data_IF_329676531376
#
_entry.id   IF_329676531376
#
_cell.length_a   1.000
_cell.length_b   1.000
_cell.length_c   1.000
_cell.angle_alpha   90.00
_cell.angle_beta   90.00
_cell.angle_gamma   90.00
#
_symmetry.space_group_name_H-M   'P 1'
#
loop_
_entity.id
_entity.type
_entity.pdbx_description
1 polymer ?
#
# COMPACT_ATOMS: atom_id res chain seq x y z
N UNK A 1 -5.48 -4.24 32.86
CA UNK A 1 -5.11 -5.00 31.67
C UNK A 1 -4.90 -4.13 30.32
N UNK A 2 -3.63 -3.67 30.32
CA UNK A 2 -3.25 -2.58 28.95
C UNK A 2 -2.05 -3.16 28.28
N UNK A 3 -2.55 -3.42 27.21
CA UNK A 3 -1.92 -4.38 26.18
C UNK A 3 -0.69 -3.57 25.74
N UNK A 4 0.80 -3.75 26.23
CA UNK A 4 2.01 -2.90 25.64
C UNK A 4 2.05 -2.72 24.49
N UNK A 5 2.27 -2.07 23.40
CA UNK A 5 2.28 -1.88 22.27
C UNK A 5 4.02 -3.08 21.68
N UNK A 6 3.45 -3.84 21.12
CA UNK A 6 4.71 -4.76 20.33
C UNK A 6 4.76 -4.08 19.39
N UNK A 7 5.45 -3.19 19.53
CA UNK A 7 6.37 -2.40 18.30
C UNK A 7 8.13 -2.85 18.86
N UNK A 8 8.47 -3.17 16.70
CA UNK A 8 9.13 -2.81 16.48
C UNK A 8 10.52 -4.09 16.66
N UNK A 9 10.33 -4.73 15.58
CA UNK A 9 11.88 -5.87 15.08
C UNK A 9 12.14 -5.57 13.45
N UNK A 10 12.56 -4.37 13.27
CA UNK A 10 12.78 -4.05 11.78
C UNK A 10 14.15 -5.00 11.21
N UNK A 11 14.24 -6.01 10.62
CA UNK A 11 15.18 -6.01 9.93
C UNK A 11 14.95 -6.65 8.56
N UNK A 12 15.60 -6.21 7.43
CA UNK A 12 15.73 -6.46 6.35
C UNK A 12 17.17 -5.25 5.71
N UNK A 13 17.86 -6.16 5.67
CA UNK A 13 19.20 -4.56 5.77
C UNK A 13 19.68 -4.19 4.52
N UNK A 14 19.96 -2.84 4.24
CA UNK A 14 20.42 -2.07 3.30
C UNK A 14 21.83 -2.78 2.07
N UNK A 15 21.65 -3.49 1.41
CA UNK A 15 22.89 -3.50 0.69
C UNK A 15 23.06 -3.26 -0.94
N UNK A 16 22.59 -2.18 -1.06
CA UNK A 16 22.92 -1.74 -2.32
C UNK A 16 24.09 -1.29 -2.89
N UNK A 17 25.05 -1.97 -2.86
CA UNK A 17 26.48 -1.44 -3.16
C UNK A 17 26.39 -0.56 -4.69
N UNK A 18 26.41 1.05 -4.17
CA UNK A 18 26.87 1.63 -6.21
C UNK A 18 28.69 1.93 -5.75
N UNK A 19 29.06 0.93 -6.13
CA UNK A 19 30.46 1.45 -6.74
C UNK A 19 30.56 2.37 -7.76
N UNK A 20 31.13 3.48 -7.73
CA UNK A 20 31.46 4.22 -8.11
C UNK A 20 31.70 4.41 -9.84
N UNK A 21 30.50 4.20 -10.74
CA UNK A 21 31.16 4.65 -12.41
C UNK A 21 30.63 5.51 -12.95
N UNK A 22 31.42 6.95 -13.57
CA UNK A 22 31.20 7.66 -14.06
C UNK A 22 30.26 7.59 -15.45
N UNK A 23 29.31 8.65 -15.52
CA UNK A 23 28.79 9.21 -16.49
C UNK A 23 27.39 9.39 -16.59
N UNK A 24 26.99 10.49 -17.23
CA UNK A 24 25.52 10.87 -18.47
C UNK A 24 24.78 11.25 -17.72
N UNK A 25 24.36 12.68 -17.53
CA UNK A 25 23.37 13.44 -17.54
C UNK A 25 22.30 12.80 -18.42
N UNK A 26 21.50 12.08 -18.36
CA UNK A 26 20.12 12.08 -18.94
C UNK A 26 19.61 12.28 -17.52
N UNK A 27 18.82 13.26 -18.14
CA UNK A 27 17.46 13.82 -17.40
C UNK A 27 16.46 12.41 -17.59
N UNK A 28 16.52 11.32 -16.49
CA UNK A 28 16.02 10.50 -16.83
C UNK A 28 14.47 10.64 -16.62
N UNK A 29 13.80 10.51 -17.06
CA UNK A 29 11.98 10.78 -17.04
C UNK A 29 12.11 9.70 -16.12
N UNK A 30 12.06 9.75 -14.64
CA UNK A 30 12.07 9.20 -13.66
C UNK A 30 10.45 9.04 -13.35
N UNK A 31 10.03 7.99 -14.42
CA UNK A 31 8.52 7.33 -13.88
C UNK A 31 9.37 6.58 -12.49
N UNK A 32 8.97 7.07 -11.67
CA UNK A 32 9.05 6.32 -10.08
C UNK A 32 8.36 4.78 -10.44
N UNK A 33 8.71 4.04 -10.17
CA UNK A 33 8.06 2.49 -10.47
C UNK A 33 6.67 2.71 -9.49
N UNK A 34 5.66 2.36 -9.98
CA UNK A 34 4.11 2.39 -9.37
C UNK A 34 4.51 1.45 -8.31
N UNK A 35 4.07 2.14 -7.09
CA UNK A 35 4.40 0.91 -5.86
C UNK A 35 3.19 1.35 -4.84
N UNK A 36 2.78 0.27 -4.23
CA UNK A 36 1.81 0.48 -3.50
C UNK A 36 2.26 0.43 -2.00
N UNK A 37 2.06 1.97 -1.41
CA UNK A 37 2.77 2.11 -0.35
C UNK A 37 1.86 1.45 0.68
N UNK A 38 0.61 0.98 0.87
CA UNK A 38 -0.14 0.73 2.02
C UNK A 38 -0.08 -0.78 2.36
N UNK A 39 0.92 -1.02 3.36
CA UNK A 39 1.69 -1.99 3.94
C UNK A 39 0.71 -2.47 4.97
N UNK A 40 -0.40 -2.01 5.50
CA UNK A 40 -1.08 -2.84 6.92
C UNK A 40 -2.47 -2.07 6.34
N UNK A 41 -3.71 -2.90 6.63
CA UNK A 41 -5.09 -2.35 7.05
C UNK A 41 -5.55 -2.30 8.26
N UNK A 42 -5.95 -1.28 8.42
CA UNK A 42 -6.64 -1.66 10.56
C UNK A 42 -7.99 -3.03 10.60
N UNK A 43 -7.87 -3.70 11.44
CA UNK A 43 -8.86 -4.77 11.46
C UNK A 43 -10.32 -4.41 11.71
N UNK A 44 -10.92 -4.86 10.91
CA UNK A 44 -12.58 -4.66 11.01
C UNK A 44 -13.54 -4.90 12.06
N UNK A 45 -14.24 -4.88 12.18
CA UNK A 45 -15.23 -4.65 13.47
C UNK A 45 -16.71 -5.33 12.92
N UNK A 46 -16.89 -6.26 13.39
CA UNK A 46 -18.54 -7.00 13.13
C UNK A 46 -19.45 -6.04 12.97
N UNK A 47 -20.39 -5.65 12.32
CA UNK A 47 -20.90 -5.18 12.17
C UNK A 47 -21.12 -3.52 12.04
N UNK A 48 -19.59 -3.06 12.01
CA UNK A 48 -19.14 -1.55 11.66
C UNK A 48 -18.48 -1.54 10.63
N UNK A 49 -18.85 -0.13 9.75
CA UNK A 49 -18.72 0.13 8.23
C UNK A 49 -17.19 0.47 8.30
N UNK A 50 -16.90 -0.29 7.42
CA UNK A 50 -15.12 -0.39 7.20
C UNK A 50 -14.66 0.51 6.13
N UNK A 51 -13.98 1.60 6.08
CA UNK A 51 -13.68 2.28 4.60
C UNK A 51 -11.97 2.59 4.72
N UNK A 52 -11.64 1.93 4.12
CA UNK A 52 -9.77 2.62 3.93
C UNK A 52 -9.67 2.69 2.61
N UNK A 53 -8.84 4.38 2.38
CA UNK A 53 -8.37 4.21 0.88
C UNK A 53 -6.89 3.57 0.86
N UNK A 54 -6.49 2.86 -0.19
CA UNK A 54 -4.82 2.11 -0.39
C UNK A 54 -4.32 3.67 -1.28
N UNK A 55 -3.14 3.65 -1.04
CA UNK A 55 -1.92 4.80 -1.75
C UNK A 55 -1.03 3.61 -1.89
N UNK A 56 -1.36 5.06 -3.56
CA UNK A 56 0.29 4.21 -4.87
C UNK A 56 0.95 5.35 -4.65
N UNK A 57 2.12 5.24 -4.78
CA UNK A 57 2.97 6.24 -5.56
C UNK A 57 3.73 5.84 -6.97
N UNK A 58 4.39 6.61 -7.87
CA UNK A 58 5.48 6.61 -9.00
C UNK A 58 4.05 6.11 -9.92
N UNK A 59 4.45 5.77 -11.32
CA UNK A 59 3.48 5.58 -11.92
C UNK A 59 2.87 6.82 -12.83
N UNK A 60 1.89 6.86 -13.27
CA UNK A 60 0.63 7.74 -13.78
C UNK A 60 -0.36 8.02 -12.73
N UNK A 61 -0.19 8.59 -11.88
CA UNK A 61 -1.04 9.09 -10.61
C UNK A 61 -2.79 8.98 -10.94
N UNK A 62 -2.56 10.06 -12.24
CA UNK A 62 -4.51 9.96 -12.92
C UNK A 62 -4.99 8.61 -13.28
N UNK A 63 -4.28 7.64 -13.58
CA UNK A 63 -4.52 6.76 -14.28
C UNK A 63 -4.68 5.12 -13.53
N UNK A 64 -4.81 5.58 -12.28
CA UNK A 64 -4.92 4.24 -11.34
C UNK A 64 -5.83 3.27 -11.63
N UNK A 65 -5.89 2.07 -11.26
CA UNK A 65 -6.89 1.22 -11.67
C UNK A 65 -6.36 -0.24 -10.52
N UNK A 66 -7.69 0.45 -9.89
CA UNK A 66 -7.32 -0.50 -8.61
C UNK A 66 -8.19 -2.24 -8.76
N UNK A 67 -7.55 -2.90 -8.17
CA UNK A 67 -8.42 -4.54 -7.94
C UNK A 67 -7.86 -5.31 -6.79
N UNK A 68 -8.89 -6.11 -5.78
CA UNK A 68 -8.73 -7.06 -4.73
C UNK A 68 -9.09 -8.27 -5.46
N UNK A 69 -8.36 -8.85 -4.89
CA UNK A 69 -8.60 -10.40 -4.85
C UNK A 69 -8.31 -10.70 -3.32
N UNK A 70 -8.87 -11.87 -3.15
CA UNK A 70 -9.01 -13.10 -1.91
C UNK A 70 -9.45 -12.03 -0.90
N UNK A 71 -10.80 -11.13 -0.96
CA UNK A 71 -11.45 -11.03 -0.16
C UNK A 71 -12.58 -11.56 0.67
N UNK A 72 -12.72 -10.69 1.89
CA UNK A 72 -13.99 -11.56 2.27
C UNK A 72 -15.56 -10.96 1.41
N UNK A 73 -16.31 -11.64 1.50
CA UNK A 73 -17.85 -11.22 0.35
C UNK A 73 -18.08 -10.28 0.48
N UNK A 74 -18.05 -9.48 1.81
CA UNK A 74 -18.77 -8.30 2.62
C UNK A 74 -17.99 -7.06 2.15
N UNK A 75 -16.52 -7.48 1.36
CA UNK A 75 -15.15 -6.25 1.27
C UNK A 75 -15.12 -5.93 -0.30
N UNK A 76 -15.29 -4.67 -0.84
CA UNK A 76 -15.02 -4.32 -1.78
C UNK A 76 -13.67 -3.22 -2.41
N UNK A 77 -13.03 -3.13 -3.11
CA UNK A 77 -12.52 -1.83 -3.74
C UNK A 77 -12.88 -0.67 -4.82
N UNK A 78 -13.19 0.65 -4.76
CA UNK A 78 -13.50 1.02 -5.81
C UNK A 78 -12.39 1.48 -7.03
N UNK A 79 -12.31 0.71 -7.78
CA UNK A 79 -11.09 0.93 -9.14
C UNK A 79 -10.64 1.94 -9.43
N UNK A 80 -11.32 2.92 -9.60
CA UNK A 80 -11.04 4.62 -9.54
C UNK A 80 -10.33 5.59 -7.97
N UNK A 81 -10.83 5.10 -7.17
CA UNK A 81 -10.49 5.56 -5.85
C UNK A 81 -9.35 5.07 -4.93
N UNK A 82 -9.63 3.17 -5.37
CA UNK A 82 -8.60 2.58 -3.98
C UNK A 82 -9.10 2.53 -2.67
N UNK A 83 -10.64 3.12 -2.36
CA UNK A 83 -10.98 2.87 -1.45
C UNK A 83 -11.81 1.49 -1.29
N UNK A 84 -11.61 0.84 -0.18
CA UNK A 84 -11.75 -0.29 0.50
C UNK A 84 -12.73 0.10 1.59
N UNK A 85 -13.98 -0.78 1.24
CA UNK A 85 -15.43 -0.56 1.47
C UNK A 85 -16.23 -1.75 1.89
N UNK A 86 -16.76 -1.79 3.00
CA UNK A 86 -17.50 -2.71 2.78
C UNK A 86 -17.60 -2.87 5.09
N UNK A 87 -19.02 -4.07 4.85
CA UNK A 87 -19.34 -4.11 6.83
C UNK A 87 -19.65 -5.84 6.82
N UNK A 88 -18.34 -6.20 7.66
CA UNK A 88 -18.41 -7.56 8.17
C UNK A 88 -19.78 -7.75 8.81
N UNK A 89 -20.25 -9.26 8.22
CA UNK A 89 -21.57 -9.65 8.77
C UNK A 89 -20.81 -9.98 10.77
N UNK A 90 -22.38 -9.96 10.96
CA UNK A 90 -22.38 -10.46 12.93
C UNK A 90 -22.43 -11.85 12.96
#
# INVERSE_FOLDING_TARGET
MRGAMVGLLAVLAVVAFSSAGCSRRSKKHSKEPLAITTTSLPDATEGVAYSFTVQATGGDSGNYNWSISGQPPWLSINSSTGELSGTPPT
#
